data_IF_956709477532
#
_entry.id   IF_956709477532
#
_cell.length_a   1.000
_cell.length_b   1.000
_cell.length_c   1.000
_cell.angle_alpha   90.00
_cell.angle_beta   90.00
_cell.angle_gamma   90.00
#
_symmetry.space_group_name_H-M   'P 1'
#
loop_
_entity.id
_entity.type
_entity.pdbx_description
1 polymer ?
#
# COMPACT_ATOMS: atom_id res chain seq x y z
N UNK A 1 -33.04 -5.82 37.41
CA UNK A 1 -32.53 -5.77 36.05
C UNK A 1 -31.24 -4.92 35.70
N UNK A 2 -30.27 -6.15 35.10
CA UNK A 2 -28.72 -6.05 35.61
C UNK A 2 -28.25 -4.56 34.60
N UNK A 3 -26.51 -4.28 35.46
CA UNK A 3 -25.75 -2.91 35.25
C UNK A 3 -25.35 -4.34 33.55
N UNK A 4 -24.60 -3.29 32.39
CA UNK A 4 -24.20 -3.78 31.48
C UNK A 4 -22.81 -3.37 31.64
N UNK A 5 -21.60 -4.46 31.16
CA UNK A 5 -20.43 -4.26 31.72
C UNK A 5 -19.34 -4.04 30.42
N UNK A 6 -18.52 -2.90 31.53
CA UNK A 6 -17.27 -2.12 30.98
C UNK A 6 -16.11 -3.14 30.43
N UNK A 7 -16.53 -3.56 29.35
CA UNK A 7 -14.98 -4.54 28.53
C UNK A 7 -13.78 -3.41 28.65
N UNK A 8 -12.70 -3.06 29.20
CA UNK A 8 -11.22 -2.72 29.39
C UNK A 8 -10.72 -3.56 28.23
N UNK A 9 -10.47 -3.15 26.72
CA UNK A 9 -9.33 -3.61 26.01
C UNK A 9 -7.75 -3.50 26.99
N UNK A 10 -6.66 -4.50 26.89
CA UNK A 10 -5.43 -4.19 27.93
C UNK A 10 -4.11 -3.52 26.41
N UNK A 11 -3.29 -3.17 26.70
CA UNK A 11 -2.46 -2.51 25.71
C UNK A 11 -1.20 -3.63 25.18
N UNK A 12 -1.38 -3.05 23.79
CA UNK A 12 -0.32 -3.66 23.04
C UNK A 12 1.12 -3.25 23.28
N UNK A 13 2.18 -3.88 23.49
CA UNK A 13 3.55 -3.65 23.87
C UNK A 13 4.15 -4.04 22.28
N UNK A 14 4.70 -2.48 22.01
CA UNK A 14 5.80 -2.11 20.77
C UNK A 14 7.10 -2.48 21.53
N UNK A 15 7.87 -3.27 20.89
CA UNK A 15 9.47 -3.72 20.34
C UNK A 15 10.32 -2.24 19.99
N UNK A 16 11.32 -2.05 20.81
CA UNK A 16 12.24 -0.75 20.39
C UNK A 16 13.00 -1.65 19.30
N UNK A 17 13.49 -0.49 18.17
CA UNK A 17 14.47 -1.07 17.33
C UNK A 17 15.72 -0.01 17.61
N UNK A 18 16.70 -0.97 17.74
CA UNK A 18 18.04 0.12 17.78
C UNK A 18 18.62 0.25 16.24
N UNK A 19 19.54 1.63 16.14
CA UNK A 19 20.06 1.57 14.75
C UNK A 19 20.92 0.77 14.45
N UNK A 20 21.57 0.57 13.10
CA UNK A 20 22.52 -0.03 12.69
C UNK A 20 22.77 0.33 10.98
N UNK A 21 24.03 1.21 11.11
CA UNK A 21 24.62 1.44 10.33
C UNK A 21 25.76 0.69 9.59
N UNK A 22 25.62 0.43 8.56
CA UNK A 22 26.84 -0.17 7.21
C UNK A 22 27.00 -0.02 6.37
N UNK A 23 28.10 0.34 5.58
CA UNK A 23 28.05 1.52 4.60
C UNK A 23 28.88 -0.08 3.43
N UNK A 24 28.38 -0.25 2.19
CA UNK A 24 28.76 -1.36 1.51
C UNK A 24 29.36 -0.51 0.33
N UNK A 25 30.85 -0.20 0.21
CA UNK A 25 31.06 -0.20 -1.14
C UNK A 25 31.27 -1.04 -2.07
N UNK A 26 30.94 -1.41 -3.26
CA UNK A 26 31.36 -2.06 -4.25
C UNK A 26 32.46 -1.73 -5.28
N UNK A 27 33.42 -2.45 -5.82
CA UNK A 27 34.52 -2.51 -6.54
C UNK A 27 34.41 -3.98 -6.87
N UNK A 28 34.41 -3.87 -8.47
CA UNK A 28 34.98 -5.36 -9.12
C UNK A 28 36.43 -5.06 -9.74
N UNK A 29 37.36 -6.04 -10.47
CA UNK A 29 36.53 -6.89 -11.42
C UNK A 29 37.38 -8.53 -11.11
N UNK A 30 37.24 -9.31 -12.27
CA UNK A 30 38.28 -9.83 -12.94
C UNK A 30 38.61 -11.51 -12.93
N UNK A 31 38.10 -12.37 -13.22
CA UNK A 31 38.33 -13.84 -14.08
C UNK A 31 40.07 -13.96 -14.20
N UNK A 32 40.92 -15.08 -13.60
CA UNK A 32 40.69 -16.01 -14.64
C UNK A 32 40.58 -17.58 -14.09
N UNK A 33 40.26 -18.66 -15.02
CA UNK A 33 40.54 -20.12 -15.01
C UNK A 33 42.49 -20.46 -14.98
N UNK A 34 42.58 -21.97 -15.24
CA UNK A 34 42.53 -22.97 -14.48
C UNK A 34 43.48 -23.43 -14.03
N UNK A 35 43.95 -24.78 -12.77
CA UNK A 35 45.09 -25.59 -12.65
C UNK A 35 44.08 -26.56 -11.85
N UNK A 36 44.81 -27.56 -11.83
CA UNK A 36 44.65 -29.55 -11.14
C UNK A 36 45.25 -29.69 -9.97
N UNK A 37 44.54 -30.15 -9.57
CA UNK A 37 45.65 -31.16 -8.43
C UNK A 37 46.00 -31.24 -7.34
N UNK A 38 45.52 -31.83 -5.98
CA UNK A 38 46.37 -31.93 -4.93
C UNK A 38 45.44 -32.86 -4.03
N UNK A 39 46.00 -34.33 -3.75
CA UNK A 39 45.32 -35.34 -3.26
C UNK A 39 45.65 -35.02 -2.04
N UNK A 40 45.02 -36.36 -1.16
CA UNK A 40 45.75 -36.39 0.39
C UNK A 40 44.84 -35.55 1.96
N UNK A 41 44.53 -35.45 3.01
CA UNK A 41 44.34 -37.08 3.69
C UNK A 41 43.48 -36.55 5.05
N UNK A 42 42.32 -37.08 4.98
CA UNK A 42 41.81 -36.96 6.61
C UNK A 42 42.14 -37.99 6.89
N UNK A 43 42.90 -38.72 7.81
CA UNK A 43 42.57 -39.60 8.90
C UNK A 43 41.64 -39.22 9.93
N UNK A 44 40.81 -40.08 10.57
CA UNK A 44 40.24 -40.16 11.90
C UNK A 44 39.09 -40.97 11.77
N UNK A 45 39.49 -42.58 12.69
CA UNK A 45 38.34 -43.95 12.81
C UNK A 45 37.91 -43.33 14.56
N UNK A 46 37.23 -44.27 15.07
CA UNK A 46 35.69 -44.09 14.38
C UNK A 46 34.87 -43.64 16.30
N UNK A 47 33.60 -43.89 16.39
CA UNK A 47 33.00 -43.63 17.59
C UNK A 47 31.25 -43.70 17.78
N UNK A 48 30.46 -45.03 17.65
CA UNK A 48 29.64 -45.21 18.09
C UNK A 48 28.83 -45.06 17.30
N UNK A 49 28.06 -46.14 17.06
CA UNK A 49 26.64 -46.16 16.18
C UNK A 49 24.89 -46.27 16.99
N UNK A 50 24.10 -45.65 16.40
CA UNK A 50 22.78 -46.16 16.09
C UNK A 50 22.23 -46.28 14.89
N UNK A 51 22.13 -47.39 14.39
CA UNK A 51 20.65 -47.79 13.84
C UNK A 51 20.10 -47.18 12.84
N UNK A 52 20.86 -47.67 11.69
CA UNK A 52 20.21 -48.01 10.72
C UNK A 52 19.09 -48.54 10.54
N UNK A 53 17.64 -48.14 10.11
CA UNK A 53 16.73 -48.41 9.77
C UNK A 53 16.89 -48.91 8.22
N UNK A 54 17.95 -49.76 7.99
CA UNK A 54 18.09 -49.81 6.20
C UNK A 54 16.37 -50.59 5.66
N UNK A 55 15.95 -49.74 5.26
CA UNK A 55 14.95 -50.60 4.35
C UNK A 55 15.51 -51.44 3.07
N UNK A 56 15.26 -52.56 3.61
CA UNK A 56 15.83 -53.61 2.50
C UNK A 56 15.06 -53.88 1.71
N UNK A 57 14.59 -53.46 0.50
CA UNK A 57 13.42 -53.42 -0.36
C UNK A 57 14.23 -52.69 -1.74
N UNK A 58 14.84 -53.76 -2.19
CA UNK A 58 15.65 -53.35 -3.70
C UNK A 58 16.56 -54.45 -4.07
N UNK A 59 15.96 -55.36 -4.04
CA UNK A 59 16.47 -56.97 -4.45
C UNK A 59 16.26 -57.65 -5.83
N UNK A 60 14.74 -56.53 -6.18
CA UNK A 60 13.81 -57.33 -7.62
C UNK A 60 13.95 -56.24 -8.79
N UNK A 61 14.41 -56.73 -9.39
CA UNK A 61 14.63 -55.93 -11.31
C UNK A 61 13.77 -55.34 -11.53
N UNK A 62 12.30 -55.99 -11.45
CA UNK A 62 11.23 -55.99 -11.17
C UNK A 62 10.62 -54.51 -10.88
N UNK A 63 11.00 -54.22 -9.63
CA UNK A 63 10.84 -53.03 -8.61
C UNK A 63 11.52 -51.80 -9.29
N UNK A 64 13.04 -51.90 -9.66
CA UNK A 64 13.69 -51.06 -10.53
C UNK A 64 13.02 -50.43 -11.40
N UNK A 65 12.75 -51.29 -12.34
CA UNK A 65 11.76 -51.17 -13.64
C UNK A 65 10.49 -50.24 -13.41
N UNK A 66 9.64 -50.73 -12.65
CA UNK A 66 8.43 -49.88 -12.11
C UNK A 66 8.62 -48.70 -11.70
N UNK A 67 9.72 -48.35 -10.97
CA UNK A 67 9.84 -47.22 -10.06
C UNK A 67 10.54 -46.10 -10.95
N UNK A 68 11.36 -46.70 -12.47
CA UNK A 68 11.63 -45.78 -13.47
C UNK A 68 11.00 -45.52 -13.91
N UNK A 69 9.50 -46.73 -15.03
CA UNK A 69 8.77 -46.34 -15.24
C UNK A 69 7.39 -45.47 -14.83
N UNK A 70 7.35 -44.66 -13.36
CA UNK A 70 6.76 -44.05 -12.71
C UNK A 70 7.07 -43.10 -13.08
N UNK A 71 8.55 -42.73 -12.28
CA UNK A 71 9.24 -42.02 -12.58
C UNK A 71 9.18 -40.73 -14.20
N UNK A 72 9.40 -41.51 -14.96
CA UNK A 72 9.01 -40.91 -16.04
C UNK A 72 7.97 -40.73 -16.69
N UNK A 73 6.56 -41.60 -16.51
CA UNK A 73 5.85 -41.22 -16.62
C UNK A 73 5.23 -39.91 -16.18
N UNK A 74 5.26 -40.04 -14.52
CA UNK A 74 5.28 -38.57 -13.98
C UNK A 74 6.01 -37.07 -14.33
N UNK A 75 7.22 -37.30 -14.84
CA UNK A 75 8.05 -36.41 -15.53
C UNK A 75 7.17 -36.15 -16.95
N UNK A 76 7.14 -36.61 -17.43
CA UNK A 76 6.14 -36.43 -18.63
C UNK A 76 4.88 -36.05 -18.30
N UNK A 77 3.93 -35.82 -17.28
CA UNK A 77 2.68 -35.47 -17.66
C UNK A 77 3.19 -33.90 -16.52
N UNK A 78 3.89 -33.86 -15.85
CA UNK A 78 4.49 -32.46 -15.04
C UNK A 78 5.14 -31.57 -16.33
N UNK A 79 5.77 -32.16 -17.31
CA UNK A 79 5.87 -31.31 -18.58
C UNK A 79 4.87 -31.01 -19.12
N UNK A 80 3.82 -31.89 -19.72
CA UNK A 80 3.06 -30.98 -20.52
C UNK A 80 2.31 -30.58 -19.57
N UNK A 81 1.78 -29.94 -18.75
CA UNK A 81 0.99 -29.57 -17.51
C UNK A 81 1.92 -27.74 -17.20
N UNK A 82 3.40 -27.99 -17.32
CA UNK A 82 3.77 -26.78 -17.48
C UNK A 82 3.83 -26.06 -18.39
N UNK A 83 3.96 -26.43 -19.59
CA UNK A 83 4.02 -26.04 -20.63
C UNK A 83 2.58 -25.51 -21.27
N UNK A 84 1.53 -25.57 -20.49
CA UNK A 84 0.46 -24.92 -20.59
C UNK A 84 0.32 -23.62 -19.63
N UNK A 85 1.23 -23.80 -18.41
CA UNK A 85 1.13 -22.74 -17.54
C UNK A 85 1.86 -21.68 -17.22
N UNK A 86 2.64 -21.18 -18.45
CA UNK A 86 3.16 -20.09 -18.34
C UNK A 86 2.98 -19.30 -20.05
N UNK A 87 2.38 -18.35 -20.18
CA UNK A 87 2.48 -17.69 -21.04
C UNK A 87 3.38 -16.03 -20.53
N UNK A 88 4.75 -16.61 -21.10
CA UNK A 88 5.69 -15.42 -20.67
C UNK A 88 4.79 -14.35 -21.49
N UNK A 89 4.82 -13.33 -20.46
CA UNK A 89 4.12 -12.08 -20.76
C UNK A 89 4.65 -11.20 -21.62
N UNK A 90 4.55 -10.60 -22.87
CA UNK A 90 5.37 -10.00 -23.48
C UNK A 90 5.56 -8.75 -22.90
N UNK A 91 6.97 -8.12 -23.44
CA UNK A 91 7.29 -6.86 -22.65
C UNK A 91 6.85 -5.96 -23.65
N UNK A 92 5.96 -5.44 -23.00
CA UNK A 92 4.36 -4.67 -23.26
C UNK A 92 5.34 -3.08 -23.67
N UNK A 93 6.20 -2.84 -23.14
CA UNK A 93 7.21 -1.62 -23.33
C UNK A 93 7.85 -1.84 -24.85
N UNK A 94 8.12 -2.91 -25.35
CA UNK A 94 9.01 -2.66 -26.51
C UNK A 94 7.86 -3.09 -27.95
N UNK A 95 6.61 -3.02 -27.84
CA UNK A 95 5.27 -3.55 -28.97
C UNK A 95 5.33 -1.58 -29.51
N UNK A 96 5.50 -2.40 -30.91
CA UNK A 96 4.64 -0.82 -31.95
C UNK A 96 3.98 -1.69 -32.11
N UNK A 97 2.93 -0.70 -31.72
CA UNK A 97 1.42 -0.88 -32.03
C UNK A 97 0.61 -0.77 -32.79
N UNK A 98 1.07 -0.09 -34.44
CA UNK A 98 0.17 -0.09 -35.47
C UNK A 98 0.23 -1.27 -35.97
N UNK A 99 1.37 -2.30 -35.44
CA UNK A 99 1.20 -4.04 -35.85
C UNK A 99 0.98 -4.83 -35.09
N UNK A 100 0.44 -4.37 -34.06
CA UNK A 100 -0.02 -5.59 -32.70
C UNK A 100 -1.13 -5.63 -33.15
N UNK A 101 -1.72 -6.91 -32.61
CA UNK A 101 -2.76 -7.41 -32.37
C UNK A 101 -4.00 -7.10 -31.40
N UNK A 102 -4.98 -6.86 -31.71
CA UNK A 102 -6.12 -6.43 -30.82
C UNK A 102 -5.88 -7.49 -29.53
N UNK A 103 -5.91 -8.42 -29.87
CA UNK A 103 -5.50 -9.53 -28.24
C UNK A 103 -4.26 -8.97 -27.69
N UNK A 104 -3.14 -8.74 -28.21
CA UNK A 104 -1.92 -8.53 -27.82
C UNK A 104 -2.37 -6.59 -27.37
N UNK A 105 -2.97 -5.92 -27.53
CA UNK A 105 -3.28 -4.49 -27.05
C UNK A 105 -4.26 -4.99 -25.82
N UNK A 106 -5.16 -5.73 -25.40
CA UNK A 106 -5.80 -6.29 -24.29
C UNK A 106 -5.29 -6.75 -23.59
N UNK A 107 -4.18 -7.75 -23.90
CA UNK A 107 -3.04 -8.41 -22.69
C UNK A 107 -2.52 -7.85 -22.04
N UNK A 108 -1.96 -6.63 -22.99
CA UNK A 108 -1.11 -5.29 -22.31
C UNK A 108 -1.68 -4.60 -21.22
N UNK A 109 -3.06 -4.38 -21.66
CA UNK A 109 -3.75 -2.87 -20.94
C UNK A 109 -4.58 -3.77 -19.85
N UNK A 110 -4.57 -5.31 -19.54
CA UNK A 110 -4.67 -5.85 -18.61
C UNK A 110 -3.68 -5.49 -17.69
N UNK A 111 -2.16 -6.04 -18.01
CA UNK A 111 -0.75 -6.34 -17.69
C UNK A 111 -0.52 -4.81 -16.83
N UNK A 112 -0.93 -3.56 -17.39
CA UNK A 112 -0.85 -2.15 -16.83
C UNK A 112 -1.79 -2.28 -15.76
N UNK A 113 -3.08 -1.98 -15.78
CA UNK A 113 -3.99 -1.96 -14.94
C UNK A 113 -3.81 -3.07 -14.20
N UNK A 114 -3.38 -4.35 -14.10
CA UNK A 114 -2.77 -5.07 -12.57
C UNK A 114 -1.78 -4.53 -11.46
N UNK A 115 -1.34 -3.36 -12.28
CA UNK A 115 -0.42 -2.42 -11.49
C UNK A 115 -1.08 -1.69 -10.36
N UNK A 116 -2.35 -1.60 -10.63
CA UNK A 116 -3.38 -0.97 -9.58
C UNK A 116 -3.26 0.97 -9.07
N UNK A 117 -2.55 1.48 -10.36
CA UNK A 117 -2.27 2.84 -10.28
C UNK A 117 -3.24 3.81 -11.12
N UNK A 118 -3.60 5.00 -10.91
CA UNK A 118 -4.32 5.81 -11.75
C UNK A 118 -3.51 5.70 -12.79
N UNK A 119 -2.18 6.19 -13.22
CA UNK A 119 -1.36 6.19 -14.46
C UNK A 119 -1.65 5.38 -15.31
N UNK A 120 -1.23 3.87 -14.66
CA UNK A 120 -1.39 2.52 -15.66
C UNK A 120 -2.66 2.34 -15.73
N UNK A 121 -3.42 2.35 -15.10
CA UNK A 121 -5.14 2.14 -15.17
C UNK A 121 -5.51 3.30 -16.99
N UNK A 122 -5.16 4.69 -16.82
CA UNK A 122 -5.29 5.68 -17.68
C UNK A 122 -4.96 4.68 -18.80
N UNK A 123 -3.33 4.54 -18.47
CA UNK A 123 -2.93 4.06 -19.98
C UNK A 123 -3.12 2.57 -20.26
N UNK A 124 -3.78 1.89 -20.04
CA UNK A 124 -4.56 0.67 -20.21
C UNK A 124 -5.90 0.80 -20.92
N UNK A 125 -6.47 2.07 -20.45
CA UNK A 125 -7.86 2.62 -21.14
C UNK A 125 -7.29 3.01 -22.39
N UNK A 126 -6.41 4.35 -22.92
CA UNK A 126 -5.96 4.75 -23.57
C UNK A 126 -5.24 3.71 -24.96
N UNK A 127 -4.83 2.80 -24.49
CA UNK A 127 -4.56 1.23 -25.09
C UNK A 127 -5.93 1.11 -25.68
N UNK A 128 -6.51 0.49 -25.44
CA UNK A 128 -7.51 -0.29 -25.70
C UNK A 128 -8.81 0.74 -26.46
N UNK A 129 -9.17 1.39 -25.84
CA UNK A 129 -9.67 2.72 -27.11
C UNK A 129 -9.56 3.13 -28.18
N UNK A 130 -8.27 3.03 -28.74
CA UNK A 130 -7.80 3.33 -30.03
C UNK A 130 -8.54 2.23 -30.81
N UNK A 131 -9.04 1.03 -30.73
CA UNK A 131 -9.58 0.01 -31.36
C UNK A 131 -10.91 0.04 -31.57
N UNK A 132 -11.54 0.08 -33.02
CA UNK A 132 -12.36 0.62 -33.66
C UNK A 132 -13.92 -0.05 -32.74
N UNK A 133 -15.20 1.01 -33.09
CA UNK A 133 -16.21 -0.03 -32.21
C UNK A 133 -16.94 -1.04 -32.72
N UNK A 134 -16.69 -1.33 -33.89
CA UNK A 134 -17.20 -2.86 -35.07
C UNK A 134 -15.81 -3.76 -34.44
N UNK A 135 -15.06 -3.59 -33.53
CA UNK A 135 -14.39 -4.29 -33.07
C UNK A 135 -14.85 -5.98 -32.76
N UNK A 136 -14.44 -7.25 -32.93
CA UNK A 136 -15.02 -8.39 -31.99
C UNK A 136 -14.83 -8.44 -30.27
N UNK A 137 -14.13 -7.62 -30.19
CA UNK A 137 -13.80 -7.72 -28.62
C UNK A 137 -13.97 -6.23 -27.73
N UNK A 138 -15.15 -5.81 -28.86
CA UNK A 138 -15.41 -4.62 -28.28
C UNK A 138 -16.39 -5.05 -26.73
N UNK A 139 -17.26 -5.79 -26.83
CA UNK A 139 -17.68 -6.05 -25.48
C UNK A 139 -16.87 -5.89 -23.95
N UNK A 140 -15.74 -6.57 -24.56
CA UNK A 140 -15.14 -7.15 -23.27
C UNK A 140 -13.97 -5.85 -23.23
N UNK A 141 -13.29 -5.29 -24.33
CA UNK A 141 -12.65 -3.67 -23.92
C UNK A 141 -14.00 -2.60 -23.00
N UNK A 142 -15.41 -2.84 -23.38
CA UNK A 142 -15.59 -1.88 -22.89
C UNK A 142 -16.39 -1.97 -20.71
N UNK A 143 -16.41 -3.95 -21.28
CA UNK A 143 -15.77 -3.82 -19.18
C UNK A 143 -15.01 -3.97 -18.34
N UNK A 144 -13.91 -4.14 -19.30
CA UNK A 144 -12.57 -3.55 -18.46
C UNK A 144 -12.44 -2.23 -18.39
N UNK A 145 -12.74 -1.38 -19.59
CA UNK A 145 -12.98 0.30 -18.97
C UNK A 145 -13.76 0.86 -18.03
N UNK A 146 -14.56 0.21 -18.35
CA UNK A 146 -15.85 -0.05 -16.75
C UNK A 146 -15.03 0.29 -15.44
N UNK A 147 -14.68 -1.11 -15.70
CA UNK A 147 -14.17 -1.90 -14.48
C UNK A 147 -12.89 -0.40 -13.74
N UNK A 148 -12.01 -0.11 -14.96
CA UNK A 148 -10.66 0.79 -14.84
C UNK A 148 -11.03 1.82 -14.08
N UNK A 149 -12.44 2.48 -14.68
CA UNK A 149 -12.79 3.93 -14.70
C UNK A 149 -13.21 3.91 -13.03
N UNK A 150 -13.65 2.31 -12.40
CA UNK A 150 -14.30 2.75 -11.31
C UNK A 150 -13.45 2.72 -10.16
N UNK A 151 -12.10 1.52 -10.19
CA UNK A 151 -11.00 1.94 -9.79
C UNK A 151 -10.41 3.14 -9.57
N UNK A 152 -10.57 3.84 -10.54
CA UNK A 152 -9.38 5.51 -10.96
C UNK A 152 -10.61 6.19 -9.80
N UNK A 153 -11.76 5.87 -9.91
CA UNK A 153 -12.69 6.38 -9.09
C UNK A 153 -12.33 6.67 -7.30
N UNK A 154 -12.32 5.21 -6.92
CA UNK A 154 -11.93 4.74 -5.72
C UNK A 154 -10.63 5.33 -5.28
N UNK A 155 -9.74 4.83 -5.97
CA UNK A 155 -8.33 5.44 -5.91
C UNK A 155 -8.15 7.39 -5.50
N UNK A 156 -8.74 8.08 -6.43
CA UNK A 156 -9.47 9.08 -6.38
C UNK A 156 -10.36 9.83 -4.66
N UNK A 157 -11.10 8.88 -4.19
CA UNK A 157 -11.60 8.73 -3.00
C UNK A 157 -10.32 8.65 -1.92
N UNK A 158 -9.44 7.56 -2.05
CA UNK A 158 -8.53 7.39 -1.12
C UNK A 158 -7.24 8.67 -1.18
N UNK A 159 -7.56 9.41 -2.02
CA UNK A 159 -6.60 10.43 -2.22
C UNK A 159 -7.37 11.58 -1.34
N UNK A 160 -8.59 11.65 -1.65
CA UNK A 160 -9.50 12.77 -1.01
C UNK A 160 -9.14 12.53 1.08
N UNK A 161 -9.78 10.73 1.13
CA UNK A 161 -9.21 10.48 2.81
C UNK A 161 -8.22 10.64 2.95
N UNK A 162 -6.75 10.82 2.11
CA UNK A 162 -5.74 11.29 2.21
C UNK A 162 -5.55 12.74 2.89
N UNK A 163 -6.05 13.58 2.83
CA UNK A 163 -5.93 15.08 2.61
C UNK A 163 -5.36 15.32 1.56
N UNK A 164 -5.56 14.96 0.11
CA UNK A 164 -4.85 14.97 -1.20
C UNK A 164 -6.62 15.86 -1.92
N UNK A 165 -6.93 16.58 -1.39
CA UNK A 165 -7.97 17.00 -2.01
C UNK A 165 -8.50 17.69 -3.52
N UNK A 166 -7.15 18.17 -4.26
CA UNK A 166 -6.65 18.86 -5.37
C UNK A 166 -6.65 17.21 -6.11
N UNK A 167 -5.84 16.55 -5.49
CA UNK A 167 -4.97 15.68 -6.48
C UNK A 167 -5.84 14.36 -6.51
N UNK A 168 -6.98 14.39 -5.79
CA UNK A 168 -8.64 13.61 -5.96
C UNK A 168 -9.75 14.17 -7.02
N UNK A 169 -9.95 15.36 -6.96
CA UNK A 169 -10.48 16.01 -8.19
C UNK A 169 -9.71 16.24 -9.34
N UNK A 170 -8.53 16.21 -9.21
CA UNK A 170 -7.98 16.12 -10.76
C UNK A 170 -7.60 14.88 -10.88
N UNK A 171 -7.48 13.54 -10.88
CA UNK A 171 -7.71 11.78 -10.80
C UNK A 171 -9.21 11.55 -11.29
N UNK A 172 -10.09 11.72 -10.59
CA UNK A 172 -11.55 11.73 -10.71
C UNK A 172 -12.06 12.56 -12.52
N UNK A 173 -11.33 13.73 -12.53
CA UNK A 173 -11.66 14.17 -14.26
C UNK A 173 -11.08 13.39 -14.93
N UNK A 174 -9.83 12.38 -14.82
CA UNK A 174 -9.44 11.80 -15.85
C UNK A 174 -9.92 10.94 -16.44
N UNK A 175 -11.06 10.17 -15.67
CA UNK A 175 -11.81 9.35 -16.19
C UNK A 175 -13.11 9.70 -17.25
N UNK A 176 -12.85 8.24 -17.96
CA UNK A 176 -13.76 8.56 -19.30
C UNK A 176 -14.87 9.02 -19.48
N UNK A 177 -15.46 9.56 -20.58
CA UNK A 177 -16.85 10.44 -20.25
C UNK A 177 -17.92 9.29 -20.48
N UNK A 178 -17.99 8.18 -21.17
CA UNK A 178 -18.81 7.04 -21.61
C UNK A 178 -18.62 6.16 -20.53
N UNK A 179 -18.50 6.26 -19.11
CA UNK A 179 -18.13 5.30 -18.45
C UNK A 179 -19.15 5.83 -16.94
N UNK A 180 -20.01 4.37 -16.29
CA UNK A 180 -20.98 4.70 -15.22
C UNK A 180 -20.14 5.33 -14.44
N UNK A 181 -18.76 5.28 -14.50
CA UNK A 181 -17.59 5.74 -13.12
C UNK A 181 -17.77 7.65 -13.61
N UNK A 182 -17.95 8.10 -14.59
CA UNK A 182 -17.87 9.38 -15.00
C UNK A 182 -19.14 10.19 -14.33
N UNK A 183 -20.31 9.42 -14.74
CA UNK A 183 -21.55 9.96 -14.21
C UNK A 183 -22.15 10.16 -12.90
N UNK A 184 -20.65 9.56 -11.92
CA UNK A 184 -20.61 9.48 -10.25
C UNK A 184 -19.51 10.95 -10.25
N UNK A 185 -18.65 11.36 -10.98
CA UNK A 185 -17.27 11.94 -10.88
C UNK A 185 -17.88 13.44 -10.04
N UNK A 186 -18.68 13.76 -10.82
CA UNK A 186 -19.20 15.60 -10.03
C UNK A 186 -20.02 15.46 -8.95
N UNK A 187 -20.48 14.33 -8.66
CA UNK A 187 -21.35 13.96 -7.62
C UNK A 187 -20.27 13.98 -5.75
N UNK A 188 -19.42 13.13 -6.48
CA UNK A 188 -17.93 12.70 -5.51
C UNK A 188 -17.21 14.28 -5.52
N UNK A 189 -17.05 14.75 -6.04
CA UNK A 189 -16.40 15.77 -6.35
C UNK A 189 -16.85 16.92 -5.29
N UNK A 190 -18.51 16.96 -5.44
CA UNK A 190 -19.12 17.95 -4.70
C UNK A 190 -19.38 17.84 -3.28
N UNK A 191 -19.12 16.30 -3.11
CA UNK A 191 -19.16 15.38 -1.55
C UNK A 191 -18.06 16.12 -1.07
N UNK A 192 -16.74 15.63 -1.84
CA UNK A 192 -15.62 15.96 -1.17
C UNK A 192 -15.50 17.23 -0.49
N UNK A 193 -15.43 18.56 -1.73
CA UNK A 193 -15.68 19.74 -1.10
C UNK A 193 -16.48 20.53 -0.43
N UNK A 194 -17.37 19.55 0.04
CA UNK A 194 -18.43 20.02 1.48
C UNK A 194 -17.53 19.55 2.43
N UNK A 195 -17.28 18.07 2.60
CA UNK A 195 -16.92 17.89 3.66
C UNK A 195 -15.49 18.55 4.06
N UNK A 196 -14.65 18.27 2.93
CA UNK A 196 -13.58 19.26 3.24
C UNK A 196 -13.33 20.72 3.77
N UNK A 197 -15.04 21.84 3.28
CA UNK A 197 -14.75 22.74 3.36
C UNK A 197 -15.77 22.87 4.89
N UNK A 198 -16.19 21.67 5.72
CA UNK A 198 -17.19 21.91 6.78
C UNK A 198 -15.88 21.22 8.06
N UNK A 199 -14.88 20.34 7.57
CA UNK A 199 -13.88 20.12 8.66
C UNK A 199 -13.05 21.16 8.65
N UNK A 200 -12.47 22.24 7.33
CA UNK A 200 -11.88 23.15 7.78
C UNK A 200 -12.68 24.22 8.60
N UNK A 201 -13.55 24.72 8.24
CA UNK A 201 -14.42 25.34 9.04
C UNK A 201 -14.60 25.36 10.79
N UNK A 202 -14.81 23.76 10.90
CA UNK A 202 -14.49 23.77 12.40
C UNK A 202 -13.05 23.80 12.80
N UNK A 203 -11.44 23.72 12.17
CA UNK A 203 -10.67 23.91 12.69
C UNK A 203 -10.70 25.27 12.53
N UNK A 204 -10.52 26.02 11.66
CA UNK A 204 -10.37 27.56 11.98
C UNK A 204 -11.05 28.08 12.63
N UNK A 205 -12.40 27.58 13.53
CA UNK A 205 -12.98 28.37 14.39
C UNK A 205 -12.57 27.97 15.90
N UNK A 206 -11.89 26.47 16.13
CA UNK A 206 -10.98 26.07 16.61
C UNK A 206 -9.95 26.80 17.40
N UNK A 207 -8.96 27.51 16.36
CA UNK A 207 -8.07 28.55 16.26
C UNK A 207 -8.34 29.28 16.60
N UNK A 208 -9.44 29.83 15.92
CA UNK A 208 -10.00 31.27 17.01
C UNK A 208 -10.26 31.25 18.30
N UNK A 209 -10.72 30.33 18.69
CA UNK A 209 -11.32 29.81 20.29
C UNK A 209 -10.13 29.72 21.06
N UNK A 210 -8.68 29.30 20.75
CA UNK A 210 -7.16 29.25 21.22
C UNK A 210 -6.92 31.15 21.42
N UNK A 211 -7.11 31.39 20.54
CA UNK A 211 -6.79 32.88 20.30
C UNK A 211 -7.53 33.38 21.47
N UNK A 212 -8.34 33.47 21.71
CA UNK A 212 -9.56 33.51 22.21
C UNK A 212 -9.17 33.79 24.12
N UNK A 213 -8.21 32.48 24.18
CA UNK A 213 -8.09 31.77 25.34
C UNK A 213 -8.81 30.68 25.93
N UNK A 214 -10.55 30.91 25.09
CA UNK A 214 -11.61 29.61 25.40
C UNK A 214 -10.90 28.51 25.02
N UNK A 215 -10.17 27.48 25.88
CA UNK A 215 -9.45 26.96 25.29
C UNK A 215 -10.51 25.21 25.62
N UNK A 216 -11.31 25.42 26.47
CA UNK A 216 -12.02 24.30 26.62
C UNK A 216 -13.47 24.22 25.27
N UNK A 217 -13.86 25.49 24.47
CA UNK A 217 -14.17 25.45 23.15
C UNK A 217 -13.51 24.85 22.16
N UNK A 218 -11.90 25.47 22.41
CA UNK A 218 -11.37 25.04 21.23
C UNK A 218 -11.32 23.44 21.04
N UNK A 219 -10.79 22.72 22.44
CA UNK A 219 -11.35 21.54 22.77
C UNK A 219 -12.90 20.05 22.23
N UNK A 220 -13.67 20.94 22.37
CA UNK A 220 -14.91 20.80 22.22
C UNK A 220 -15.30 20.89 20.46
N UNK A 221 -14.30 22.03 19.96
CA UNK A 221 -14.48 21.89 18.33
C UNK A 221 -13.54 20.82 17.93
N UNK A 222 -12.49 20.81 18.51
CA UNK A 222 -11.31 19.24 18.03
C UNK A 222 -12.33 17.87 17.78
N UNK A 223 -13.54 17.59 19.25
CA UNK A 223 -13.95 16.30 18.96
C UNK A 223 -15.04 16.60 17.89
N UNK A 224 -16.03 17.36 17.42
CA UNK A 224 -16.33 17.40 16.59
C UNK A 224 -15.66 16.93 15.09
N UNK A 225 -14.36 17.32 14.66
CA UNK A 225 -13.72 16.93 14.03
C UNK A 225 -13.43 15.42 13.71
N UNK A 226 -13.77 14.86 14.93
CA UNK A 226 -13.60 13.07 14.85
C UNK A 226 -14.97 12.61 14.02
N UNK A 227 -16.26 13.59 13.49
CA UNK A 227 -17.40 13.07 13.35
C UNK A 227 -17.53 13.43 11.40
N UNK A 228 -16.33 14.17 10.85
CA UNK A 228 -16.15 14.88 9.61
C UNK A 228 -15.91 13.63 8.41
N UNK A 229 -16.37 13.55 8.05
CA UNK A 229 -16.92 12.17 7.03
C UNK A 229 -15.18 11.87 5.99
N UNK A 230 -14.02 11.79 6.41
CA UNK A 230 -12.58 12.25 5.69
C UNK A 230 -11.64 11.73 6.84
N UNK A 231 -10.79 10.95 6.56
CA UNK A 231 -9.90 9.97 7.31
C UNK A 231 -8.56 11.23 7.69
N UNK A 232 -8.28 11.96 6.95
CA UNK A 232 -7.18 13.37 7.04
C UNK A 232 -8.09 14.38 8.56
N UNK A 233 -9.05 14.58 7.91
CA UNK A 233 -9.78 15.41 9.11
C UNK A 233 -9.77 14.55 10.60
N UNK A 234 -10.24 13.85 10.41
CA UNK A 234 -10.92 12.52 12.24
C UNK A 234 -9.57 12.17 12.55
N UNK A 235 -8.09 12.41 12.31
CA UNK A 235 -6.77 11.22 12.39
C UNK A 235 -5.84 12.63 12.96
N UNK A 236 -5.35 12.77 11.27
CA UNK A 236 -3.70 14.04 11.20
C UNK A 236 -4.79 15.45 11.86
N UNK A 237 -5.43 15.88 11.35
CA UNK A 237 -5.94 17.31 11.97
C UNK A 237 -6.55 17.42 13.80
N UNK A 238 -7.52 16.40 13.68
CA UNK A 238 -7.49 16.40 15.14
C UNK A 238 -6.70 15.97 15.52
N UNK A 239 -5.28 15.15 15.57
CA UNK A 239 -3.73 15.21 16.15
C UNK A 239 -3.39 16.66 16.73
N UNK A 240 -3.28 17.17 15.24
CA UNK A 240 -2.86 18.58 15.56
C UNK A 240 -3.03 20.11 16.13
N UNK A 241 -4.56 19.71 15.67
CA UNK A 241 -5.47 20.45 17.19
C UNK A 241 -5.39 20.06 18.57
N UNK A 242 -5.28 19.40 18.82
CA UNK A 242 -5.24 19.02 20.35
C UNK A 242 -3.43 19.04 20.72
N UNK A 243 -3.02 18.81 20.01
CA UNK A 243 -1.27 19.38 20.09
C UNK A 243 -1.73 20.97 20.51
N UNK A 244 -2.31 21.29 19.50
CA UNK A 244 -1.78 22.96 19.09
C UNK A 244 -2.91 23.63 20.89
N UNK A 245 -3.94 22.95 21.01
CA UNK A 245 -4.56 23.15 22.35
C UNK A 245 -3.87 23.25 23.41
N UNK A 246 -3.03 21.66 23.68
CA UNK A 246 -2.10 21.53 24.79
C UNK A 246 -0.74 22.56 24.95
N UNK A 247 -0.32 23.51 23.81
CA UNK A 247 0.85 23.96 23.77
C UNK A 247 0.45 25.29 24.53
N UNK A 248 -0.80 25.90 24.00
CA UNK A 248 -1.90 27.30 24.09
C UNK A 248 -1.56 27.03 25.82
N UNK A 249 -2.29 26.12 26.48
CA UNK A 249 -2.55 25.96 27.85
C UNK A 249 -1.50 25.80 28.41
N UNK A 250 -0.17 25.25 27.91
CA UNK A 250 1.34 25.85 28.62
C UNK A 250 1.32 26.70 28.78
N UNK A 251 1.86 27.36 27.75
CA UNK A 251 2.18 28.54 27.01
C UNK A 251 1.22 29.84 28.34
N UNK A 252 0.20 29.44 28.14
CA UNK A 252 -0.85 30.52 28.79
C UNK A 252 -0.63 30.69 30.53
N UNK A 253 -0.21 29.36 30.77
CA UNK A 253 0.32 29.14 32.60
C UNK A 253 1.43 29.73 32.78
N UNK A 254 2.59 29.35 32.17
CA UNK A 254 3.70 29.91 31.70
C UNK A 254 3.39 31.43 32.37
N UNK A 255 3.24 31.91 31.00
CA UNK A 255 2.87 33.65 30.80
C UNK A 255 2.09 33.75 32.25
N UNK A 256 1.07 33.63 32.81
CA UNK A 256 0.11 33.48 33.85
C UNK A 256 1.70 33.47 35.64
N UNK A 257 2.59 32.73 35.17
CA UNK A 257 3.49 32.65 36.46
C UNK A 257 4.37 33.66 36.33
N UNK A 258 4.73 33.87 35.01
CA UNK A 258 5.53 34.87 35.15
C UNK A 258 5.12 36.51 35.35
N UNK A 259 3.65 36.73 34.88
CA UNK A 259 2.93 37.88 35.63
C UNK A 259 2.85 38.00 36.94
N UNK A 260 2.51 37.11 38.03
CA UNK A 260 2.06 36.71 39.41
C UNK A 260 3.91 37.34 40.01
N UNK A 261 5.08 36.55 39.58
CA UNK A 261 6.01 36.56 39.94
C UNK A 261 6.58 38.58 39.68
N UNK A 262 6.20 39.02 38.31
CA UNK A 262 6.98 40.25 38.56
C UNK A 262 5.51 41.23 38.98
N UNK A 263 4.34 40.98 39.70
CA UNK A 263 3.54 41.27 40.11
C UNK A 263 4.33 41.60 41.71
N UNK A 264 4.67 40.29 42.38
CA UNK A 264 5.42 40.30 43.48
C UNK A 264 6.27 41.18 44.21
N UNK A 265 7.47 40.46 42.45
CA UNK A 265 8.60 41.22 42.88
C UNK A 265 8.81 42.78 42.84
N UNK A 266 7.59 43.52 42.28
CA UNK A 266 7.56 45.29 42.06
C UNK A 266 6.82 45.63 43.41
N UNK A 267 6.58 45.22 44.66
CA UNK A 267 5.85 45.45 45.72
C UNK A 267 6.87 45.62 46.66
N UNK A 268 8.25 44.93 46.86
CA UNK A 268 9.31 45.24 47.37
C UNK A 268 10.26 46.05 47.82
N UNK A 269 10.72 47.29 46.75
CA UNK A 269 11.44 48.16 46.66
C UNK A 269 10.79 49.99 46.70
N UNK A 270 10.88 50.18 47.80
CA UNK A 270 10.87 51.53 47.92
C UNK A 270 11.04 51.28 49.39
#
# INVERSE_FOLDING_TARGET
MSPKRNRRRPPISVPRRQPQGQRVTQSVPGTPSPAYMGAASADVSPSQAKDAVVFRWIGSWQFLLLTTLAIITGSLAFALTSLFRMPNLPNCRAIFWPTASAAMRLQCAESYADQGNVDFLLEAIELVEKLPDDHPLRAEIDAKVESWSSQILELADDRFHRGELEDAIATAQKIPPHTAAADKVESSIRRWQRVWAEGSDIFEKAKQKLVDGEFKDAFGLSVQLLDVSNDHWSTTKYDELTKLIGLAREDSRKLGKVKRLASQGTIGSF
#
